data_IF_889640898666
#
_entry.id   IF_889640898666
#
_cell.length_a   1.000
_cell.length_b   1.000
_cell.length_c   1.000
_cell.angle_alpha   90.00
_cell.angle_beta   90.00
_cell.angle_gamma   90.00
#
_symmetry.space_group_name_H-M   'P 1'
#
loop_
_entity.id
_entity.type
_entity.pdbx_description
1 polymer ?
#
# COMPACT_ATOMS: atom_id res chain seq x y z
N UNK A 1 -1.97 -1.93 -12.31
CA UNK A 1 -3.04 -1.47 -11.91
C UNK A 1 -3.01 -0.07 -11.86
N UNK A 2 -3.74 1.03 -11.63
CA UNK A 2 -3.66 2.36 -11.14
C UNK A 2 -3.62 2.64 -9.67
N UNK A 3 -3.33 3.12 -8.86
CA UNK A 3 -4.04 3.80 -7.85
C UNK A 3 -5.07 5.13 -8.33
N UNK A 4 -6.17 4.38 -7.06
CA UNK A 4 -7.31 5.52 -7.78
C UNK A 4 -7.81 5.83 -5.71
N UNK A 5 -9.11 6.56 -6.02
CA UNK A 5 -9.27 7.26 -4.76
C UNK A 5 -10.82 6.58 -4.55
N UNK A 6 -11.03 5.80 -3.38
CA UNK A 6 -12.29 4.96 -2.76
C UNK A 6 -12.08 5.69 -1.58
N UNK A 7 -13.33 6.19 -0.89
CA UNK A 7 -14.18 6.24 0.50
C UNK A 7 -12.86 7.40 1.00
N UNK A 8 -12.12 8.32 0.67
CA UNK A 8 -11.36 9.03 0.91
C UNK A 8 -9.85 8.47 1.03
N UNK A 9 -10.00 7.82 0.96
CA UNK A 9 -8.34 6.81 0.69
C UNK A 9 -7.44 6.04 -0.71
N UNK A 10 -6.31 6.04 -0.82
CA UNK A 10 -5.43 6.09 -1.79
C UNK A 10 -5.40 4.81 -2.13
N UNK A 11 -5.97 3.96 -3.01
CA UNK A 11 -5.91 2.02 -3.03
C UNK A 11 -5.41 1.85 -4.46
N UNK A 12 -4.91 0.53 -4.17
CA UNK A 12 -4.35 -0.03 -5.10
C UNK A 12 -4.09 -1.15 -4.89
N UNK A 13 -4.85 -2.15 -5.67
CA UNK A 13 -4.09 -4.06 -5.43
C UNK A 13 -3.42 -4.23 -6.72
N UNK A 14 -2.40 -5.71 -6.06
CA UNK A 14 -1.56 -5.82 -6.70
C UNK A 14 -1.77 -7.11 -6.85
N UNK A 15 -1.66 -8.23 -8.02
CA UNK A 15 -1.81 -9.34 -8.01
C UNK A 15 -0.12 -10.38 -8.09
N UNK A 16 -0.29 -11.17 -7.75
CA UNK A 16 1.44 -11.73 -7.34
C UNK A 16 0.58 -13.12 -7.97
N UNK A 17 1.89 -14.73 -8.22
CA UNK A 17 1.56 -15.31 -9.17
C UNK A 17 1.15 -16.29 -7.71
N UNK A 18 1.28 -16.19 -6.07
CA UNK A 18 1.22 -16.86 -5.13
C UNK A 18 1.34 -16.68 -4.04
N UNK A 19 1.17 -17.06 -2.81
CA UNK A 19 0.94 -16.54 -1.20
C UNK A 19 2.24 -15.93 -1.20
N UNK A 20 3.26 -16.78 -1.14
CA UNK A 20 4.36 -16.04 -0.96
C UNK A 20 5.01 -14.93 -1.26
N UNK A 21 4.98 -14.88 -2.44
CA UNK A 21 5.71 -13.75 -3.49
C UNK A 21 4.43 -12.27 -2.90
N UNK A 22 3.04 -12.86 -2.59
CA UNK A 22 2.08 -11.55 -1.84
C UNK A 22 2.60 -11.26 -0.43
N UNK A 23 3.58 -12.15 0.32
CA UNK A 23 3.65 -11.98 1.79
C UNK A 23 4.92 -11.12 1.26
N UNK A 24 5.97 -11.44 0.40
CA UNK A 24 7.18 -10.89 0.22
C UNK A 24 7.15 -9.72 0.00
N UNK A 25 6.33 -9.05 -0.91
CA UNK A 25 6.14 -7.71 -1.51
C UNK A 25 5.45 -6.91 0.11
N UNK A 26 4.52 -7.50 0.74
CA UNK A 26 4.67 -6.72 1.70
C UNK A 26 5.41 -6.89 2.83
N UNK A 27 6.40 -7.86 3.02
CA UNK A 27 7.26 -7.54 4.06
C UNK A 27 8.43 -6.51 3.57
N UNK A 28 8.66 -5.99 1.95
CA UNK A 28 9.08 -5.11 1.44
C UNK A 28 8.67 -3.38 1.73
N UNK A 29 7.43 -3.42 1.84
CA UNK A 29 6.70 -2.17 2.29
C UNK A 29 7.08 -1.60 3.83
N UNK A 30 7.35 -3.11 4.72
CA UNK A 30 7.64 -2.60 6.46
C UNK A 30 8.44 -1.63 6.14
N UNK A 31 9.78 -1.18 5.83
CA UNK A 31 10.67 -0.34 5.86
C UNK A 31 10.34 0.80 5.11
N UNK A 32 9.78 0.70 4.09
CA UNK A 32 8.99 2.03 3.73
C UNK A 32 7.97 2.48 4.23
N UNK A 33 7.59 1.87 5.14
CA UNK A 33 6.63 2.82 5.98
C UNK A 33 7.22 2.83 7.48
N UNK A 34 7.81 2.41 7.61
CA UNK A 34 8.90 2.48 9.26
C UNK A 34 9.65 4.22 8.78
N UNK A 35 10.20 3.99 7.69
CA UNK A 35 11.00 5.34 7.30
C UNK A 35 10.26 6.56 7.38
N UNK A 36 9.33 6.15 6.63
CA UNK A 36 8.23 7.65 6.39
C UNK A 36 7.16 7.48 7.70
N UNK A 37 7.05 6.66 8.71
CA UNK A 37 6.70 6.90 9.82
C UNK A 37 5.07 7.33 9.29
N UNK A 38 4.77 6.29 8.23
CA UNK A 38 3.44 6.55 7.79
C UNK A 38 3.16 4.80 7.58
N UNK A 39 1.89 4.66 7.99
CA UNK A 39 1.55 2.86 7.97
C UNK A 39 0.33 3.13 7.04
N UNK A 40 0.39 2.51 5.79
CA UNK A 40 -0.97 1.98 4.86
C UNK A 40 -1.81 0.56 5.91
N UNK A 41 -2.89 1.05 5.22
CA UNK A 41 -3.66 -0.57 5.44
C UNK A 41 -3.39 -1.55 4.41
N UNK A 42 -2.74 -2.93 5.14
CA UNK A 42 -2.64 -4.13 3.64
C UNK A 42 -3.30 -5.03 3.80
N UNK A 43 -3.97 -5.38 2.88
CA UNK A 43 -4.94 -6.56 3.04
C UNK A 43 -4.21 -7.77 2.13
N UNK A 44 -4.25 -8.96 2.82
CA UNK A 44 -3.72 -9.99 1.33
C UNK A 44 -5.04 -10.68 1.49
N UNK A 45 -5.34 -10.63 0.12
CA UNK A 45 -6.78 -11.81 0.21
C UNK A 45 -6.90 -12.55 -0.98
N UNK A 46 -7.37 -13.60 -1.48
CA UNK A 46 -7.54 -14.55 -2.44
C UNK A 46 -6.03 -15.18 -2.69
N UNK A 47 -5.48 -15.18 -1.32
CA UNK A 47 -4.16 -15.87 -0.93
C UNK A 47 -2.59 -15.24 -1.84
N UNK A 48 -3.54 -14.60 -3.40
CA UNK A 48 -2.46 -13.62 -4.14
C UNK A 48 -2.39 -12.73 -4.27
N UNK A 49 -2.89 -11.98 -3.72
CA UNK A 49 -3.40 -10.37 -3.89
C UNK A 49 -3.39 -10.04 -2.56
N UNK A 50 -3.00 -8.34 -2.91
CA UNK A 50 -2.54 -7.14 -1.68
C UNK A 50 -3.31 -6.26 -1.76
N UNK A 51 -4.03 -6.03 -1.41
CA UNK A 51 -4.66 -4.41 -1.30
C UNK A 51 -4.21 -3.26 -0.54
N UNK A 52 -4.00 -2.48 -0.72
CA UNK A 52 -3.06 -1.33 -0.11
C UNK A 52 -4.24 -0.32 -0.29
N UNK A 53 -4.35 0.65 0.99
CA UNK A 53 -5.05 1.68 1.22
C UNK A 53 -4.10 2.59 2.02
N UNK A 54 -4.10 3.86 2.20
CA UNK A 54 -3.61 5.35 2.20
C UNK A 54 -4.34 5.82 2.33
N UNK A 55 -3.94 6.49 3.72
CA UNK A 55 -4.36 7.71 4.68
C UNK A 55 -3.55 8.16 5.39
N UNK A 56 -3.72 9.49 5.80
CA UNK A 56 -3.27 10.06 6.71
C UNK A 56 -4.27 10.32 7.96
N UNK A 57 -4.05 9.57 8.84
CA UNK A 57 -5.10 9.24 9.87
C UNK A 57 -4.93 10.57 11.08
N UNK A 58 -4.00 11.30 10.99
CA UNK A 58 -3.71 12.55 11.94
C UNK A 58 -4.80 13.35 10.82
N UNK A 59 -5.12 13.52 9.72
CA UNK A 59 -5.37 14.61 8.72
C UNK A 59 -6.73 13.81 8.75
N UNK A 60 -7.08 12.80 8.47
CA UNK A 60 -8.25 12.34 8.23
C UNK A 60 -8.22 12.50 6.37
N UNK A 61 -7.54 12.53 6.14
CA UNK A 61 -7.84 12.50 4.64
C UNK A 61 -6.59 12.33 3.96
N UNK A 62 -6.44 12.27 2.83
CA UNK A 62 -5.15 12.20 1.81
C UNK A 62 -3.82 13.23 1.70
N UNK A 63 -3.12 12.86 1.99
CA UNK A 63 -2.15 14.07 2.00
C UNK A 63 -0.86 13.65 0.66
N UNK A 64 -0.12 14.57 0.94
CA UNK A 64 1.59 14.02 0.04
C UNK A 64 1.83 13.04 0.52
N UNK A 65 2.21 12.89 2.18
CA UNK A 65 2.61 12.01 2.48
C UNK A 65 1.93 10.44 1.98
N UNK A 66 1.04 10.58 1.48
CA UNK A 66 0.18 8.90 0.80
C UNK A 66 0.67 8.88 -0.52
N UNK A 67 0.58 10.28 -1.50
CA UNK A 67 1.00 9.78 -2.43
C UNK A 67 2.75 9.74 -2.93
N UNK A 68 3.60 10.42 -1.81
CA UNK A 68 4.87 9.75 -1.62
C UNK A 68 4.98 8.59 -1.15
N UNK A 69 4.48 7.77 -0.71
CA UNK A 69 4.54 6.12 -0.23
C UNK A 69 3.96 5.73 -1.31
N UNK A 70 3.18 6.29 -1.80
CA UNK A 70 2.39 5.13 -2.93
C UNK A 70 4.05 4.83 -4.12
N UNK A 71 4.59 5.93 -4.29
CA UNK A 71 5.21 6.11 -5.09
C UNK A 71 6.64 5.23 -5.02
N UNK A 72 6.75 4.84 -3.73
CA UNK A 72 7.78 4.27 -3.36
C UNK A 72 7.17 3.00 -3.14
N UNK A 73 6.13 2.24 -2.77
CA UNK A 73 5.62 1.26 -3.47
C UNK A 73 5.22 0.77 -4.75
N UNK A 74 4.84 1.58 -5.47
CA UNK A 74 4.95 0.98 -7.18
C UNK A 74 6.78 0.56 -7.56
N UNK A 75 7.45 1.47 -6.88
CA UNK A 75 8.83 1.30 -7.15
C UNK A 75 9.62 -0.17 -6.41
N UNK A 76 8.83 -0.74 -5.58
CA UNK A 76 9.21 -1.91 -5.34
C UNK A 76 8.83 -3.18 -5.91
N UNK A 77 7.56 -2.85 -6.85
CA UNK A 77 6.85 -4.11 -7.29
C UNK A 77 7.12 -4.29 -8.80
#
# INVERSE_FOLDING_TARGET
>A
MSWKTENNKRVKEFEFENFVQAVEFVNKIVPLAERANHHPDIFIHSYKKVKIELLTHSEGKITQKDYDLAKEIDQIN
#
